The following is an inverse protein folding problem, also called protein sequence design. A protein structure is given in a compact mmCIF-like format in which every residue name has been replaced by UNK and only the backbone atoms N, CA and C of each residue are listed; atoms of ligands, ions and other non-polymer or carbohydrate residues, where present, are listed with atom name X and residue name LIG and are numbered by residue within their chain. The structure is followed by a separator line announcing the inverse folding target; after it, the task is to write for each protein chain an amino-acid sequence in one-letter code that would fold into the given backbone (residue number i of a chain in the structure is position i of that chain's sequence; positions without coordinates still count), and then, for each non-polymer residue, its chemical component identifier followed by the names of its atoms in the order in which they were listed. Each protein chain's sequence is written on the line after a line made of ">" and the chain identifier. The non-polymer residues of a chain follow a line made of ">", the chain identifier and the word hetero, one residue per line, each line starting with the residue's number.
data_IF_327391580943
#
_entry.id   IF_327391580943
#
_cell.length_a   1.000
_cell.length_b   1.000
_cell.length_c   1.000
_cell.angle_alpha   90.00
_cell.angle_beta   90.00
_cell.angle_gamma   90.00
#
_symmetry.space_group_name_H-M   'P 1'
#
loop_
_entity.id
_entity.type
_entity.pdbx_description
1 polymer ?
#
# COMPACT_ATOMS: atom_id res chain seq x y z
N UNK A 1 7.43 -11.20 23.86
CA UNK A 1 6.68 -9.93 25.28
C UNK A 1 5.69 -10.56 25.89
N UNK A 2 4.92 -11.42 25.57
CA UNK A 2 3.23 -11.71 25.83
C UNK A 2 4.28 -12.64 26.97
N UNK A 3 5.30 -13.87 26.55
CA UNK A 3 5.53 -14.55 27.41
C UNK A 3 6.54 -14.46 28.69
N UNK A 4 7.31 -13.28 28.00
CA UNK A 4 7.88 -12.48 29.30
C UNK A 4 7.00 -12.24 30.32
N UNK A 5 6.00 -11.61 29.50
CA UNK A 5 4.91 -10.79 30.56
C UNK A 5 4.20 -11.57 31.69
N UNK A 6 4.05 -12.66 31.19
CA UNK A 6 3.46 -14.06 32.03
C UNK A 6 3.93 -14.47 33.18
N UNK A 7 5.52 -14.52 32.60
CA UNK A 7 6.21 -14.92 33.99
C UNK A 7 6.33 -14.01 34.79
N UNK A 8 5.80 -12.73 34.72
CA UNK A 8 6.15 -11.64 35.60
C UNK A 8 4.69 -11.52 36.11
N UNK A 9 3.71 -11.80 35.57
CA UNK A 9 1.92 -11.69 35.58
C UNK A 9 1.62 -9.63 35.32
N UNK A 10 2.70 -9.35 33.85
CA UNK A 10 2.78 -7.87 33.97
C UNK A 10 1.65 -8.04 32.83
N UNK A 11 0.49 -6.63 33.01
CA UNK A 11 -0.22 -6.41 31.93
C UNK A 11 0.34 -5.98 30.51
N UNK A 12 0.25 -6.39 29.59
CA UNK A 12 0.52 -6.05 28.24
C UNK A 12 -0.91 -5.69 27.15
N UNK A 13 -0.49 -4.56 26.30
CA UNK A 13 -1.22 -3.96 24.93
C UNK A 13 -0.62 -4.49 23.92
N UNK A 14 -1.33 -5.29 23.25
CA UNK A 14 -0.62 -5.29 21.57
C UNK A 14 -1.19 -4.83 20.47
N UNK A 15 -0.29 -3.91 19.69
CA UNK A 15 -0.19 -3.31 18.68
C UNK A 15 0.29 -4.46 17.34
N UNK A 16 -0.13 -5.14 16.83
CA UNK A 16 -0.03 -6.14 15.84
C UNK A 16 -0.48 -5.90 14.25
N UNK A 17 -1.01 -4.64 14.02
CA UNK A 17 -1.15 -4.15 12.11
C UNK A 17 -2.87 -4.15 12.32
N UNK A 18 -3.20 -3.61 10.76
CA UNK A 18 -4.57 -3.42 10.48
C UNK A 18 -4.95 -3.48 8.92
N UNK A 19 -6.45 -3.49 9.02
CA UNK A 19 -6.44 -4.09 7.02
C UNK A 19 -7.65 -2.63 7.35
N UNK A 20 -7.21 -1.36 7.42
CA UNK A 20 -8.07 -0.40 7.24
C UNK A 20 -8.85 0.20 5.71
N UNK A 21 -10.07 -0.18 5.66
CA UNK A 21 -10.86 -0.24 4.34
C UNK A 21 -11.03 1.70 4.32
N UNK A 22 -10.59 1.99 3.16
CA UNK A 22 -11.37 3.59 2.76
C UNK A 22 -12.43 3.17 2.07
N UNK A 23 -13.28 4.32 2.61
CA UNK A 23 -14.92 3.98 1.31
C UNK A 23 -15.04 5.75 1.04
N UNK A 24 -14.99 5.41 -0.49
CA UNK A 24 -15.07 6.74 -1.35
C UNK A 24 -16.96 6.91 -1.52
N UNK A 25 -17.75 7.59 -1.24
CA UNK A 25 -19.00 7.98 -1.21
C UNK A 25 -19.16 8.69 -2.59
N UNK A 26 -19.86 8.03 -3.57
CA UNK A 26 -20.10 8.69 -4.27
C UNK A 26 -20.57 10.24 -4.73
N UNK A 27 -21.14 10.54 -4.03
CA UNK A 27 -21.10 12.52 -3.90
C UNK A 27 -19.37 13.62 -3.23
N UNK A 28 -18.38 12.66 -2.85
CA UNK A 28 -16.81 12.60 -2.32
C UNK A 28 -16.06 13.08 -3.80
N UNK A 29 -15.39 14.58 -3.97
CA UNK A 29 -14.62 14.64 -5.04
C UNK A 29 -13.52 13.14 -5.05
N UNK A 30 -13.79 12.69 -6.53
CA UNK A 30 -12.80 11.34 -6.72
C UNK A 30 -11.57 11.68 -6.56
N UNK A 31 -10.66 12.60 -7.33
CA UNK A 31 -9.28 13.08 -7.29
C UNK A 31 -8.59 13.63 -6.30
N UNK A 32 -9.34 14.14 -5.03
CA UNK A 32 -9.42 14.40 -3.28
C UNK A 32 -9.15 13.02 -2.89
N UNK A 33 -10.58 12.19 -2.56
CA UNK A 33 -9.96 10.93 -2.30
C UNK A 33 -9.10 10.00 -2.78
N UNK A 34 -9.00 9.65 -4.39
CA UNK A 34 -7.25 9.20 -4.87
C UNK A 34 -6.29 10.04 -4.20
N UNK A 35 -6.05 10.91 -4.01
CA UNK A 35 -5.29 12.00 -3.41
C UNK A 35 -4.92 11.27 -1.89
N UNK A 36 -5.50 11.63 -1.13
CA UNK A 36 -5.86 11.44 0.27
C UNK A 36 -5.25 9.77 0.41
N UNK A 37 -5.83 8.50 0.03
CA UNK A 37 -5.77 7.13 -0.12
C UNK A 37 -4.43 7.11 -0.55
N UNK A 38 -4.17 7.59 -1.77
CA UNK A 38 -2.56 7.57 -1.97
C UNK A 38 -1.73 8.04 -1.20
N UNK A 39 -1.92 8.93 -1.04
CA UNK A 39 -0.67 9.84 0.27
C UNK A 39 -0.46 8.82 1.16
N UNK A 40 -1.65 8.32 1.97
CA UNK A 40 -1.73 7.50 3.29
C UNK A 40 -0.99 6.07 3.02
N UNK A 41 -1.37 5.48 2.44
CA UNK A 41 -1.10 4.45 1.57
C UNK A 41 0.55 4.44 0.77
N UNK A 42 1.10 5.29 0.14
CA UNK A 42 2.24 5.56 0.38
C UNK A 42 3.59 5.91 1.14
N UNK A 43 2.92 6.49 2.49
CA UNK A 43 3.88 6.64 3.65
C UNK A 43 4.51 5.64 3.95
N UNK A 44 5.82 5.86 4.38
CA UNK A 44 6.63 4.54 4.86
C UNK A 44 6.20 3.47 4.01
N UNK A 45 5.99 3.22 2.54
CA UNK A 45 5.70 1.81 1.72
C UNK A 45 4.63 1.48 2.43
N UNK A 46 3.50 1.91 2.93
CA UNK A 46 2.23 1.28 3.06
C UNK A 46 2.47 0.36 4.79
N UNK A 47 3.85 0.58 5.32
CA UNK A 47 4.16 -0.43 6.34
C UNK A 47 3.62 0.40 7.98
N UNK A 48 2.52 0.70 7.80
CA UNK A 48 1.78 1.67 9.04
C UNK A 48 0.69 0.88 9.48
N UNK A 49 0.53 0.38 10.53
CA UNK A 49 -1.12 -0.39 11.28
C UNK A 49 -2.30 0.88 10.46
N UNK A 50 -2.44 1.82 10.28
CA UNK A 50 -3.43 2.81 9.76
C UNK A 50 -3.56 3.25 8.43
N UNK A 51 -2.13 2.69 7.68
CA UNK A 51 -2.33 2.62 6.21
C UNK A 51 -3.63 2.00 5.56
N UNK A 52 -4.35 2.88 4.67
CA UNK A 52 -5.44 2.38 3.96
C UNK A 52 -4.98 0.73 2.90
N UNK A 53 -5.37 0.06 3.78
CA UNK A 53 -5.07 -1.29 3.06
C UNK A 53 -6.01 -1.60 1.52
N UNK A 54 -7.26 -1.34 1.36
CA UNK A 54 -7.86 -1.49 0.64
C UNK A 54 -8.73 -0.51 0.13
N UNK A 55 -9.57 0.27 -0.83
CA UNK A 55 -10.50 1.04 -1.19
C UNK A 55 -11.90 0.34 -1.66
N UNK A 56 -12.47 1.27 -1.24
CA UNK A 56 -14.06 0.92 -2.01
C UNK A 56 -14.68 1.90 -2.84
N UNK A 57 -15.03 1.78 -4.23
CA UNK A 57 -15.09 2.89 -4.67
C UNK A 57 -16.01 2.25 -5.64
N UNK A 58 -17.37 3.56 -6.18
CA UNK A 58 -18.46 2.88 -7.18
C UNK A 58 -17.83 2.26 -8.36
N UNK A 59 -18.10 1.60 -8.69
CA UNK A 59 -18.05 0.74 -9.89
C UNK A 59 -17.92 1.36 -10.96
N UNK A 60 -18.66 2.46 -11.31
CA UNK A 60 -18.39 3.53 -12.52
C UNK A 60 -17.26 4.43 -12.29
N UNK A 61 -17.26 4.12 -10.97
CA UNK A 61 -15.60 5.22 -10.90
C UNK A 61 -14.34 4.99 -10.96
N UNK A 62 -14.31 3.53 -10.82
CA UNK A 62 -12.77 2.51 -10.81
C UNK A 62 -11.68 2.58 -11.82
N UNK A 63 -11.80 3.15 -12.92
CA UNK A 63 -11.25 3.83 -14.07
C UNK A 63 -10.32 5.02 -13.73
N UNK A 64 -11.49 5.91 -13.43
CA UNK A 64 -11.04 7.29 -13.11
C UNK A 64 -10.39 7.44 -11.57
N UNK A 65 -10.59 6.26 -10.82
CA UNK A 65 -10.07 6.83 -9.26
C UNK A 65 -8.32 5.86 -9.36
N UNK A 66 -8.47 5.02 -10.18
CA UNK A 66 -6.97 4.48 -10.52
C UNK A 66 -6.38 5.48 -11.35
N UNK A 67 -6.53 6.29 -12.22
CA UNK A 67 -6.40 6.53 -13.09
C UNK A 67 -5.41 8.86 -11.87
N UNK A 68 -6.28 8.86 -11.09
CA UNK A 68 -6.23 9.90 -10.29
C UNK A 68 -5.00 9.51 -9.20
N UNK A 69 -5.28 8.18 -8.86
CA UNK A 69 -4.11 7.62 -7.85
C UNK A 69 -3.04 7.59 -8.36
N UNK A 70 -2.32 6.68 -9.78
CA UNK A 70 -1.63 7.51 -10.01
C UNK A 70 -0.80 8.31 -10.60
N UNK A 71 -1.77 9.19 -11.13
CA UNK A 71 -1.48 10.71 -11.18
C UNK A 71 -0.70 11.42 -10.07
N UNK A 72 -1.66 11.07 -8.52
CA UNK A 72 -0.90 11.10 -7.44
C UNK A 72 0.05 11.19 -7.23
N UNK A 73 0.46 9.61 -7.14
CA UNK A 73 1.79 8.78 -6.72
C UNK A 73 2.97 9.43 -7.58
N UNK A 74 2.67 9.90 -9.12
CA UNK A 74 3.94 10.29 -9.82
C UNK A 74 4.41 11.64 -9.26
N UNK A 75 2.86 12.49 -9.05
CA UNK A 75 3.46 13.74 -8.22
C UNK A 75 4.11 13.82 -6.88
N UNK A 76 4.21 13.30 -6.28
CA UNK A 76 4.98 12.75 -4.91
C UNK A 76 6.36 11.97 -5.02
N UNK A 77 6.28 11.17 -6.05
CA UNK A 77 7.14 10.12 -6.19
C UNK A 77 8.18 10.17 -7.79
N UNK A 78 7.52 10.86 -8.85
CA UNK A 78 8.29 10.54 -9.95
C UNK A 78 7.53 8.97 -10.30
N UNK A 79 8.26 8.61 -11.71
CA UNK A 79 7.75 7.89 -12.41
C UNK A 79 8.62 6.77 -12.28
N UNK A 80 9.47 6.70 -11.16
CA UNK A 80 10.42 5.71 -10.70
C UNK A 80 10.69 5.86 -9.53
N UNK A 81 10.46 5.16 -8.72
CA UNK A 81 11.15 5.34 -7.37
C UNK A 81 12.28 4.48 -7.26
N UNK A 82 12.97 3.70 -8.20
CA UNK A 82 14.29 2.80 -7.72
C UNK A 82 15.03 3.33 -6.96
N UNK A 83 15.60 4.92 -7.19
CA UNK A 83 16.73 5.60 -6.88
C UNK A 83 15.84 6.93 -5.75
N UNK A 84 14.66 6.97 -5.75
CA UNK A 84 13.69 7.92 -4.93
C UNK A 84 14.54 7.85 -3.69
N UNK A 85 15.18 9.16 -3.17
CA UNK A 85 15.55 8.71 -1.61
C UNK A 85 14.35 9.51 -0.78
N UNK A 86 12.87 9.89 -1.48
CA UNK A 86 11.80 10.55 -0.52
C UNK A 86 11.02 9.04 -0.25
N UNK A 87 11.04 7.92 -0.92
CA UNK A 87 10.73 7.06 -1.14
C UNK A 87 11.04 5.56 0.07
N UNK A 88 10.68 4.70 0.70
CA UNK A 88 10.73 3.79 1.96
C UNK A 88 10.99 2.61 1.04
N UNK A 89 11.76 1.94 1.57
CA UNK A 89 12.11 0.84 1.03
C UNK A 89 11.39 -0.59 2.05
N UNK A 90 10.99 -1.47 1.27
CA UNK A 90 10.36 -2.48 2.24
C UNK A 90 11.48 -3.03 3.35
N UNK A 91 11.30 -3.28 4.30
CA UNK A 91 11.98 -3.82 5.60
C UNK A 91 13.34 -4.77 5.65
N UNK A 92 12.99 -5.47 4.72
CA UNK A 92 13.37 -6.80 4.53
C UNK A 92 12.97 -7.64 2.92
N UNK A 93 14.26 -8.40 2.34
CA UNK A 93 14.16 -9.42 1.87
C UNK A 93 13.08 -10.29 1.56
N UNK A 94 12.60 -10.92 3.33
CA UNK A 94 11.83 -11.85 3.11
C UNK A 94 10.14 -11.06 3.04
N UNK A 95 9.83 -9.77 3.06
CA UNK A 95 8.52 -9.20 3.26
C UNK A 95 8.30 -8.83 1.57
N UNK A 96 9.79 -8.16 1.43
CA UNK A 96 8.99 -8.07 -0.27
C UNK A 96 8.99 -9.06 -1.11
N UNK A 97 9.65 -10.51 -0.78
CA UNK A 97 9.14 -11.71 -1.43
C UNK A 97 7.74 -11.91 -1.21
N UNK A 98 7.11 -12.28 0.04
CA UNK A 98 6.06 -12.34 0.28
C UNK A 98 4.97 -11.93 -0.26
N UNK A 99 5.21 -10.10 -0.77
CA UNK A 99 4.35 -9.45 -1.27
C UNK A 99 4.45 -9.98 -2.79
N UNK A 100 5.60 -9.84 -2.85
CA UNK A 100 5.44 -10.39 -4.78
C UNK A 100 5.01 -11.20 -4.89
N UNK A 101 5.10 -12.91 -3.91
CA UNK A 101 4.04 -13.76 -3.99
C UNK A 101 2.82 -13.43 -4.16
N UNK A 102 2.23 -12.59 -2.67
CA UNK A 102 1.09 -12.16 -3.10
C UNK A 102 0.20 -11.27 -4.27
N UNK A 103 0.95 -10.32 -4.70
CA UNK A 103 0.34 -10.03 -6.36
C UNK A 103 0.41 -11.00 -7.54
N UNK A 104 1.60 -11.65 -7.18
CA UNK A 104 1.05 -13.38 -8.51
C UNK A 104 0.37 -13.83 -8.40
N UNK A 105 -0.09 -14.92 -6.66
CA UNK A 105 -1.41 -15.36 -6.46
C UNK A 105 -2.49 -14.68 -6.81
N UNK A 106 -2.82 -12.92 -6.52
CA UNK A 106 -3.73 -12.09 -6.69
C UNK A 106 -3.95 -12.28 -8.45
N UNK A 107 -2.66 -12.47 -9.04
CA UNK A 107 -3.02 -12.21 -10.35
C UNK A 107 -3.23 -13.22 -11.18
N UNK A 108 -2.96 -14.48 -10.69
CA UNK A 108 -3.24 -15.67 -11.18
C UNK A 108 -4.68 -16.30 -10.74
N UNK A 109 -4.96 -15.51 -10.06
CA UNK A 109 -6.11 -15.43 -9.26
C UNK A 109 -7.92 -14.54 -10.18
N UNK A 110 -7.08 -13.97 -11.31
CA UNK A 110 -7.65 -13.01 -12.00
C UNK A 110 -7.83 -11.27 -11.51
N UNK A 111 -7.05 -11.04 -10.61
CA UNK A 111 -6.67 -9.52 -10.42
C UNK A 111 -5.90 -8.79 -11.41
N UNK A 112 -6.04 -7.94 -11.72
CA UNK A 112 -5.71 -6.76 -12.35
C UNK A 112 -4.97 -6.05 -11.49
N UNK A 113 -3.85 -5.80 -12.25
CA UNK A 113 -2.62 -5.70 -11.07
C UNK A 113 -1.70 -4.21 -12.25
N UNK A 114 -2.30 -2.94 -11.43
CA UNK A 114 -1.83 -1.86 -12.02
C UNK A 114 -1.08 -0.78 -11.17
N UNK A 115 0.88 -0.68 -11.35
CA UNK A 115 1.53 -0.36 -10.45
C UNK A 115 1.36 1.36 -11.04
N UNK A 116 0.92 1.99 -9.67
CA UNK A 116 1.55 3.28 -9.96
C UNK A 116 2.55 4.00 -10.56
N UNK A 117 4.05 3.48 -11.11
CA UNK A 117 4.74 3.80 -11.57
C UNK A 117 5.13 3.05 -12.53
N UNK A 118 6.55 3.33 -13.10
CA UNK A 118 6.82 2.37 -13.45
C UNK A 118 7.83 1.02 -13.35
N UNK A 119 7.28 0.51 -12.36
CA UNK A 119 7.93 -1.06 -11.66
C UNK A 119 7.47 -2.19 -12.39
N UNK A 120 8.78 -2.85 -12.68
CA UNK A 120 8.95 -4.16 -12.85
C UNK A 120 9.16 -5.17 -12.01
N UNK A 121 8.39 -6.46 -11.80
CA UNK A 121 8.80 -7.29 -10.48
C UNK A 121 10.43 -7.91 -10.61
N UNK A 122 10.96 -7.42 -11.72
CA UNK A 122 12.65 -7.95 -12.33
C UNK A 122 13.36 -6.26 -11.69
N UNK A 123 13.35 -5.54 -11.10
CA UNK A 123 13.73 -4.45 -10.44
C UNK A 123 14.54 -5.09 -9.54
N UNK A 124 15.73 -4.76 -9.41
CA UNK A 124 16.60 -4.86 -8.29
C UNK A 124 16.37 -3.60 -7.24
N UNK A 125 16.25 -4.40 -5.75
CA UNK A 125 15.97 -3.46 -5.01
C UNK A 125 14.54 -3.70 -3.96
N UNK A 126 14.34 -2.95 -3.28
CA UNK A 126 13.00 -3.17 -2.12
C UNK A 126 12.23 -1.51 -2.35
N UNK A 127 12.47 -0.96 -3.19
CA UNK A 127 11.47 -0.18 -3.69
C UNK A 127 10.40 -0.41 -3.98
N UNK A 128 9.01 -0.46 -3.76
CA UNK A 128 7.91 -1.27 -4.29
C UNK A 128 7.06 0.26 -4.53
N UNK A 129 5.97 0.52 -5.29
CA UNK A 129 5.02 1.01 -5.83
C UNK A 129 3.70 0.83 -5.27
N UNK A 130 3.26 1.53 -4.81
CA UNK A 130 1.12 1.44 -4.97
C UNK A 130 0.80 0.45 -5.78
N UNK A 131 0.14 -0.51 -5.45
CA UNK A 131 -0.32 -1.44 -6.70
C UNK A 131 -1.74 -0.91 -6.28
#
# INVERSE_FOLDING_TARGET
>A
VMRAAAENLTPVTLELGGKSPAIVSRNYPLADAAKRITHGKATNSGQICVAPDYALVPKESINEFVDAAKSSFIKMFGQNITNNENYTSIVNDRHLKRIQDILTDAQEKGALIIPCDTYSFDQQGRRMPVH
#
